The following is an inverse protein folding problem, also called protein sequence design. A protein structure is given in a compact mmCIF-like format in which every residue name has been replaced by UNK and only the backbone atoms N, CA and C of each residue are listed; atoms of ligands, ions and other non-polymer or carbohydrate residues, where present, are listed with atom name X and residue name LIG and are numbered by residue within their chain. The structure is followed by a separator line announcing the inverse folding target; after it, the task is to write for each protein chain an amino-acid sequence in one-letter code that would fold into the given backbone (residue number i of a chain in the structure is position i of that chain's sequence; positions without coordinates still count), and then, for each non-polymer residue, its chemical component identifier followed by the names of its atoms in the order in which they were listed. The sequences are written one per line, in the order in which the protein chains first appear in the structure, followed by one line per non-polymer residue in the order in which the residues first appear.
data_IF_154485585022
#
_entry.id   IF_154485585022
#
_cell.length_a   1.000
_cell.length_b   1.000
_cell.length_c   1.000
_cell.angle_alpha   90.00
_cell.angle_beta   90.00
_cell.angle_gamma   90.00
#
_symmetry.space_group_name_H-M   'P 1'
#
loop_
_entity.id
_entity.type
_entity.pdbx_description
1 polymer ?
#
# COMPACT_ATOMS: atom_id res chain seq x y z
N UNK A 1 -16.91 -7.71 5.64
CA UNK A 1 -15.79 -7.32 6.38
C UNK A 1 -15.58 -6.20 6.45
N UNK A 2 -16.16 -5.04 7.93
CA UNK A 2 -16.22 -4.25 8.44
C UNK A 2 -14.46 -3.47 8.58
N UNK A 3 -14.07 -3.19 8.06
CA UNK A 3 -12.33 -2.57 8.14
C UNK A 3 -12.77 -1.48 9.91
N UNK A 4 -12.54 -1.53 11.01
CA UNK A 4 -12.80 -0.76 11.87
C UNK A 4 -11.94 0.56 12.09
N UNK A 5 -12.10 1.65 11.33
CA UNK A 5 -11.27 2.93 11.54
C UNK A 5 -10.87 3.29 12.77
N UNK A 6 -9.86 3.71 13.14
CA UNK A 6 -9.44 3.86 14.17
C UNK A 6 -8.56 5.35 14.26
N UNK A 7 -8.23 6.22 14.88
CA UNK A 7 -7.48 7.59 15.28
C UNK A 7 -6.09 7.09 15.73
N UNK A 8 -5.34 7.64 14.76
CA UNK A 8 -3.61 7.57 14.42
C UNK A 8 -3.14 8.89 14.95
N UNK A 9 -2.04 8.53 15.34
CA UNK A 9 -1.07 9.68 15.69
C UNK A 9 0.02 10.28 14.74
N UNK A 10 -0.41 10.72 13.65
CA UNK A 10 0.31 11.34 12.24
C UNK A 10 1.99 11.23 12.83
N UNK A 11 2.69 11.79 14.17
CA UNK A 11 3.80 10.95 14.20
C UNK A 11 4.42 9.56 14.38
N UNK A 12 3.27 8.60 14.50
CA UNK A 12 3.21 7.57 14.64
C UNK A 12 3.07 6.59 13.30
N UNK A 13 3.43 7.43 12.19
CA UNK A 13 2.60 6.79 10.74
C UNK A 13 4.18 7.45 9.98
N UNK A 14 4.78 6.54 9.24
CA UNK A 14 5.95 6.42 8.91
C UNK A 14 5.43 6.56 6.90
N UNK A 15 5.61 7.74 6.39
CA UNK A 15 5.28 8.28 4.82
C UNK A 15 6.26 7.66 4.27
N UNK A 16 6.35 7.06 2.87
CA UNK A 16 6.84 7.03 1.91
C UNK A 16 7.63 8.39 1.17
N UNK A 17 8.87 8.25 1.27
CA UNK A 17 10.07 9.20 0.29
C UNK A 17 9.62 9.26 -1.00
N UNK A 18 9.45 8.06 -1.40
CA UNK A 18 9.87 8.24 -2.91
C UNK A 18 8.81 8.60 -3.70
N UNK A 19 7.33 9.16 -2.91
CA UNK A 19 6.39 9.27 -3.60
C UNK A 19 6.11 10.97 -3.95
N UNK A 20 6.67 11.57 -5.53
CA UNK A 20 6.29 12.45 -6.03
C UNK A 20 4.87 13.07 -5.64
N UNK A 21 4.52 14.20 -5.37
CA UNK A 21 3.05 14.22 -5.49
C UNK A 21 2.82 15.74 -6.34
N UNK A 22 1.88 15.74 -6.65
CA UNK A 22 1.59 17.43 -7.23
C UNK A 22 1.22 18.38 -6.26
N UNK A 23 2.03 19.57 -6.06
CA UNK A 23 1.26 20.49 -5.03
C UNK A 23 0.14 21.11 -4.95
N UNK A 24 -0.08 21.86 -6.56
CA UNK A 24 -1.40 22.33 -6.64
C UNK A 24 -2.98 21.23 -6.46
N UNK A 25 -2.77 19.73 -6.56
CA UNK A 25 -3.41 18.65 -6.30
C UNK A 25 -3.40 18.47 -4.69
N UNK A 26 -2.57 18.60 -3.92
CA UNK A 26 -2.48 18.65 -2.42
C UNK A 26 -2.90 20.04 -1.86
N UNK A 27 -2.90 21.01 -2.23
CA UNK A 27 -3.82 22.15 -1.59
C UNK A 27 -5.21 22.27 -2.08
N UNK A 28 -5.50 21.45 -2.97
CA UNK A 28 -6.89 21.76 -3.51
C UNK A 28 -7.79 20.70 -2.33
N UNK A 29 -6.77 19.57 -2.31
CA UNK A 29 -7.19 18.20 -1.02
C UNK A 29 -6.78 18.82 0.19
N UNK A 30 -6.04 20.08 0.60
CA UNK A 30 -6.05 20.29 1.70
C UNK A 30 -7.10 21.69 2.32
N UNK A 31 -7.72 22.29 1.03
CA UNK A 31 -8.96 22.45 1.05
C UNK A 31 -10.24 22.13 1.53
N UNK A 32 -10.18 21.16 0.41
CA UNK A 32 -11.08 19.91 0.96
C UNK A 32 -11.46 19.82 2.43
N UNK A 33 -9.99 18.47 2.97
CA UNK A 33 -10.48 18.45 4.24
C UNK A 33 -10.15 19.26 5.02
N UNK A 34 -10.17 20.89 5.13
CA UNK A 34 -10.28 21.57 5.84
C UNK A 34 -11.83 22.29 5.50
N UNK A 35 -12.55 22.06 5.14
CA UNK A 35 -14.40 22.63 4.89
C UNK A 35 -14.67 20.75 5.40
N UNK A 36 -14.36 19.81 4.93
CA UNK A 36 -15.97 18.51 5.06
C UNK A 36 -15.31 17.64 6.29
N UNK A 37 -13.67 17.68 6.63
CA UNK A 37 -13.44 17.37 7.69
C UNK A 37 -12.26 15.42 6.07
N UNK A 38 -11.78 14.77 7.57
CA UNK A 38 -11.29 13.53 6.41
C UNK A 38 -12.46 12.47 6.10
N UNK A 39 -13.00 12.49 4.78
CA UNK A 39 -13.48 11.70 4.23
C UNK A 39 -13.43 10.28 4.10
N UNK A 40 -12.27 9.84 3.80
CA UNK A 40 -12.03 8.36 3.65
C UNK A 40 -10.91 7.66 4.38
N UNK A 41 -11.13 6.80 5.14
CA UNK A 41 -9.83 6.38 6.41
C UNK A 41 -8.54 5.79 5.46
N UNK A 42 -7.42 6.52 6.19
CA UNK A 42 -6.45 6.06 5.47
C UNK A 42 -5.90 4.41 6.20
N UNK A 43 -5.12 4.05 4.74
CA UNK A 43 -5.14 2.18 4.67
C UNK A 43 -3.33 2.31 4.90
N UNK A 44 -3.17 2.03 6.81
CA UNK A 44 -2.04 1.58 7.01
C UNK A 44 -1.86 0.15 7.13
N UNK A 45 -0.78 -0.77 7.22
CA UNK A 45 -0.07 -1.60 7.21
C UNK A 45 0.76 -1.35 8.51
N UNK A 46 1.11 -2.56 9.26
CA UNK A 46 1.95 -2.88 10.53
C UNK A 46 2.65 -3.33 10.19
N UNK A 47 3.84 -2.95 10.24
CA UNK A 47 4.48 -3.85 9.51
C UNK A 47 5.84 -3.31 10.97
N UNK A 48 7.23 -4.21 11.75
CA UNK A 48 8.13 -4.50 12.25
C UNK A 48 7.93 -3.51 13.89
N UNK A 49 6.59 -3.18 13.67
CA UNK A 49 6.98 -2.22 14.90
C UNK A 49 6.69 -0.84 14.62
N UNK A 50 6.09 -0.33 13.32
CA UNK A 50 5.96 0.93 12.78
C UNK A 50 4.56 0.91 11.31
N UNK A 51 3.83 1.76 11.69
CA UNK A 51 2.82 1.65 10.77
C UNK A 51 3.01 2.52 9.60
N UNK A 52 2.97 1.75 8.35
CA UNK A 52 3.40 2.26 7.21
C UNK A 52 1.81 2.45 6.18
N UNK A 53 1.86 3.60 5.35
CA UNK A 53 0.68 3.82 4.33
C UNK A 53 0.90 2.79 3.32
N UNK A 54 -0.27 2.28 3.12
CA UNK A 54 -0.30 1.23 2.14
C UNK A 54 -1.33 2.35 0.88
N UNK A 55 -2.31 3.36 1.72
CA UNK A 55 -2.77 3.97 0.66
C UNK A 55 -3.15 5.32 0.96
N UNK A 56 -3.63 6.24 0.53
CA UNK A 56 -3.75 7.38 0.97
C UNK A 56 -2.95 8.64 1.61
N UNK A 57 -1.55 8.40 1.26
CA UNK A 57 -0.73 9.04 1.06
C UNK A 57 -0.54 10.32 0.85
N UNK A 58 -1.42 11.14 -0.12
CA UNK A 58 -2.14 12.56 -0.02
C UNK A 58 -2.88 12.88 0.90
N UNK A 59 -3.14 12.40 1.26
CA UNK A 59 -4.55 12.78 2.22
C UNK A 59 -3.63 12.77 4.11
N UNK A 60 -2.82 11.89 4.26
CA UNK A 60 -1.79 12.08 5.21
C UNK A 60 -1.05 13.30 4.97
N UNK A 61 -0.34 13.61 3.40
CA UNK A 61 0.57 14.64 3.56
C UNK A 61 -0.33 16.38 4.05
N UNK A 62 -1.91 16.34 3.22
CA UNK A 62 -2.60 17.18 3.40
C UNK A 62 -3.22 17.51 4.88
N UNK A 63 -3.57 16.46 6.00
CA UNK A 63 -3.52 16.36 7.12
C UNK A 63 -2.16 16.85 7.95
N UNK A 64 -1.69 16.78 7.59
CA UNK A 64 0.26 16.74 8.10
C UNK A 64 0.51 18.44 7.51
N UNK A 65 0.23 18.70 6.53
CA UNK A 65 0.33 20.13 6.16
C UNK A 65 -0.87 21.27 6.83
N UNK A 66 -2.02 20.95 7.46
CA UNK A 66 -2.79 21.31 7.93
C UNK A 66 -2.75 21.62 9.93
N UNK A 67 -1.58 20.55 9.60
CA UNK A 67 -1.10 20.74 11.28
C UNK A 67 -2.22 19.66 12.52
N UNK A 68 -2.65 18.89 11.47
CA UNK A 68 -3.69 17.76 12.37
C UNK A 68 -2.46 17.12 13.11
N UNK A 69 -2.93 16.22 14.46
CA UNK A 69 -2.37 15.72 14.98
C UNK A 69 -2.65 13.78 15.10
N UNK A 70 -4.16 13.67 14.84
CA UNK A 70 -4.65 12.11 14.98
C UNK A 70 -5.42 12.24 13.01
N UNK A 71 -5.12 11.75 13.10
CA UNK A 71 -5.93 10.97 11.95
C UNK A 71 -6.75 9.42 11.48
N UNK A 72 -7.87 9.80 10.93
CA UNK A 72 -8.42 8.11 10.55
C UNK A 72 -8.25 7.25 9.99
N UNK A 73 -7.59 6.04 10.41
CA UNK A 73 -7.38 4.96 9.75
C UNK A 73 -7.67 3.72 9.91
N UNK A 74 -7.62 2.49 8.71
CA UNK A 74 -7.46 1.22 9.27
C UNK A 74 -6.32 0.42 8.65
N UNK A 75 -6.45 -0.34 9.54
CA UNK A 75 -5.08 -1.18 9.88
C UNK A 75 -5.85 -2.55 8.97
N UNK A 76 -4.62 -2.91 7.26
CA UNK A 76 -5.10 -4.12 6.68
C UNK A 76 -4.14 -4.90 6.78
N UNK A 77 -4.18 -5.96 6.97
CA UNK A 77 -3.49 -7.21 6.73
C UNK A 77 -2.69 -7.61 5.38
N UNK A 78 -1.85 -7.48 5.17
CA UNK A 78 -1.42 -7.65 4.00
C UNK A 78 -1.10 -9.05 3.77
N UNK A 79 -2.05 -9.88 3.24
CA UNK A 79 -2.04 -11.26 3.07
C UNK A 79 -1.57 -11.59 1.73
N UNK A 80 -0.09 -11.84 1.93
CA UNK A 80 0.95 -11.75 0.84
C UNK A 80 -0.05 -12.77 -0.18
N UNK A 81 -0.56 -12.91 -1.06
CA UNK A 81 -1.10 -13.57 -2.31
C UNK A 81 0.02 -13.46 -3.12
N UNK A 82 0.75 -15.05 -2.71
CA UNK A 82 2.08 -14.94 -3.66
C UNK A 82 1.31 -15.61 -4.29
N UNK A 83 0.73 -14.90 -5.48
CA UNK A 83 0.91 -15.85 -6.97
C UNK A 83 2.33 -16.34 -7.22
N UNK A 84 2.82 -17.24 -7.12
CA UNK A 84 4.07 -17.80 -7.15
C UNK A 84 3.28 -18.30 -9.13
N UNK A 85 3.52 -17.76 -9.85
CA UNK A 85 2.75 -18.21 -11.30
C UNK A 85 3.49 -19.55 -10.96
N UNK A 86 2.46 -20.71 -11.35
CA UNK A 86 3.26 -22.15 -11.64
C UNK A 86 4.41 -22.21 -12.80
N UNK A 87 5.60 -22.56 -11.77
CA UNK A 87 6.83 -22.87 -12.65
C UNK A 87 6.40 -23.54 -13.38
N UNK A 88 6.60 -23.36 -14.80
CA UNK A 88 5.95 -24.66 -15.73
C UNK A 88 7.04 -25.71 -15.42
N UNK A 89 6.50 -27.21 -15.50
CA UNK A 89 7.69 -28.05 -15.36
C UNK A 89 8.33 -28.45 -16.29
N UNK A 90 9.17 -27.88 -16.64
CA UNK A 90 10.33 -28.51 -17.77
C UNK A 90 9.95 -29.86 -18.09
N UNK A 91 9.30 -30.75 -18.41
CA UNK A 91 9.52 -32.17 -18.48
C UNK A 91 11.05 -32.73 -18.85
N UNK A 92 11.15 -33.73 -17.95
CA UNK A 92 12.58 -34.62 -18.32
C UNK A 92 11.66 -35.96 -18.54
N UNK A 93 12.29 -36.10 -19.79
CA UNK A 93 12.93 -37.47 -20.07
C UNK A 93 11.59 -37.98 -21.30
N UNK A 94 12.26 -39.32 -21.95
CA UNK A 94 13.64 -40.31 -22.09
C UNK A 94 14.59 -39.84 -22.97
N UNK A 95 16.02 -40.22 -22.54
CA UNK A 95 16.83 -40.33 -23.50
C UNK A 95 16.86 -41.65 -24.26
N UNK A 96 17.74 -41.84 -25.27
CA UNK A 96 17.88 -43.28 -26.17
C UNK A 96 17.29 -43.51 -27.33
N UNK A 97 17.20 -44.24 -28.46
CA UNK A 97 18.59 -44.52 -28.66
C UNK A 97 18.73 -44.96 -30.38
N UNK A 98 19.47 -44.36 -31.69
CA UNK A 98 20.45 -45.19 -32.21
C UNK A 98 19.33 -45.82 -33.44
N UNK A 99 19.49 -45.06 -34.43
CA UNK A 99 20.26 -45.67 -35.82
C UNK A 99 19.95 -45.32 -37.32
N UNK A 100 21.00 -44.82 -37.82
CA UNK A 100 20.40 -44.44 -39.31
C UNK A 100 21.25 -45.55 -39.98
N UNK A 101 20.53 -46.45 -40.44
CA UNK A 101 20.57 -47.00 -41.90
C UNK A 101 19.34 -46.46 -43.18
N UNK A 102 19.69 -45.90 -44.08
CA UNK A 102 20.21 -47.04 -44.90
C UNK A 102 20.68 -46.27 -45.82
#
# INVERSE_FOLDING_TARGET
MKDSVNDFLLGTIQPNLRLMHNLDALEELCRFIQAHGQVEPLRLWFDNGSFRIVDGEKQWRACCKLGMTTVQAVIVEMTFKQTIPPRAEGGKGPRGQSHTAI
#
